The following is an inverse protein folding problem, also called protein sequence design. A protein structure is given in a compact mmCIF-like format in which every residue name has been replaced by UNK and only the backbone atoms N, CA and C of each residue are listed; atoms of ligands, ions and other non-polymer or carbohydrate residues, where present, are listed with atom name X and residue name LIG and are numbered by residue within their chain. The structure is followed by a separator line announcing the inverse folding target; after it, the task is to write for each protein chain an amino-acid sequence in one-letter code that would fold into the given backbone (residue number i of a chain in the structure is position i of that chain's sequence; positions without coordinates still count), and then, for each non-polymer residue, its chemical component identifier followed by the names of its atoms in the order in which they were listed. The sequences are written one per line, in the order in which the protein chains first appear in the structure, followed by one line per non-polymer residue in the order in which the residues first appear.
data_IF_484759012626
#
_entry.id   IF_484759012626
#
_cell.length_a   1.000
_cell.length_b   1.000
_cell.length_c   1.000
_cell.angle_alpha   90.00
_cell.angle_beta   90.00
_cell.angle_gamma   90.00
#
_symmetry.space_group_name_H-M   'P 1'
#
loop_
_entity.id
_entity.type
_entity.pdbx_description
1 polymer ?
#
# COMPACT_ATOMS: atom_id res chain seq x y z
N UNK A 1 3.58 15.82 12.45
CA UNK A 1 2.32 15.75 12.37
C UNK A 1 1.03 15.44 11.12
N UNK A 2 0.57 16.56 10.83
CA UNK A 2 0.22 17.14 9.26
C UNK A 2 0.10 16.73 7.83
N UNK A 3 1.49 16.76 8.33
CA UNK A 3 2.21 16.51 6.71
C UNK A 3 2.45 15.14 6.95
N UNK A 4 2.72 14.04 7.50
CA UNK A 4 2.57 12.82 7.63
C UNK A 4 1.09 12.02 7.63
N UNK A 5 0.54 12.58 8.23
CA UNK A 5 -0.95 12.18 8.03
C UNK A 5 -1.55 12.15 6.74
N UNK A 6 -0.58 13.40 5.74
CA UNK A 6 -1.39 13.56 4.16
C UNK A 6 -0.49 12.67 3.75
N UNK A 7 0.36 12.16 3.86
CA UNK A 7 1.79 11.89 3.16
C UNK A 7 1.29 9.98 2.76
N UNK A 8 1.50 9.79 1.02
CA UNK A 8 0.97 8.90 0.28
C UNK A 8 1.38 8.01 0.87
N UNK A 9 2.59 8.07 1.49
CA UNK A 9 4.02 6.80 2.06
C UNK A 9 3.27 6.32 3.38
N UNK A 10 2.30 7.31 3.89
CA UNK A 10 2.27 6.73 5.47
C UNK A 10 0.97 5.97 5.35
N UNK A 11 0.14 5.85 4.08
CA UNK A 11 -1.30 5.23 3.82
C UNK A 11 -0.73 3.26 3.31
N UNK A 12 -1.81 2.95 3.02
CA UNK A 12 -1.72 1.65 3.05
C UNK A 12 -1.88 1.76 1.16
N UNK A 13 -0.84 2.04 0.19
CA UNK A 13 -0.81 2.25 -0.88
C UNK A 13 0.54 2.61 -1.51
N UNK A 14 0.38 2.43 -2.59
CA UNK A 14 1.97 2.40 -3.25
C UNK A 14 2.26 3.58 -3.70
N UNK A 15 3.90 4.14 -2.86
CA UNK A 15 4.40 5.54 -2.81
C UNK A 15 5.60 5.20 -3.98
N UNK A 16 5.53 6.57 -5.00
CA UNK A 16 6.41 6.37 -6.34
C UNK A 16 7.62 7.81 -6.00
N UNK A 17 8.98 7.09 -5.73
CA UNK A 17 10.32 7.92 -5.37
C UNK A 17 10.30 9.10 -4.13
N UNK A 18 9.28 8.53 -3.47
CA UNK A 18 9.25 9.00 -2.11
C UNK A 18 8.03 10.28 -2.51
N UNK A 19 7.19 10.35 -3.34
CA UNK A 19 6.29 11.44 -3.83
C UNK A 19 5.01 11.41 -3.05
N UNK A 20 4.39 12.07 -3.03
CA UNK A 20 2.75 12.43 -2.88
C UNK A 20 1.93 12.07 -4.15
N UNK A 21 1.05 11.55 -4.05
CA UNK A 21 0.30 11.11 -5.53
C UNK A 21 -0.91 12.46 -5.67
N UNK A 22 -0.87 12.99 -4.35
CA UNK A 22 -1.97 14.47 -4.56
C UNK A 22 -0.52 15.31 -3.59
N UNK A 23 -0.59 16.45 -4.45
CA UNK A 23 0.06 17.82 -3.66
C UNK A 23 -0.78 18.35 -2.77
N UNK A 24 -0.39 18.32 -1.59
CA UNK A 24 -1.06 19.12 -0.58
C UNK A 24 -0.84 20.19 -0.27
N UNK A 25 -0.37 21.56 -0.38
CA UNK A 25 0.18 22.40 0.44
C UNK A 25 -0.73 23.54 0.98
N UNK A 26 -0.26 23.53 2.50
CA UNK A 26 -0.79 24.16 3.46
C UNK A 26 -1.92 23.84 4.10
N UNK A 27 -3.25 24.54 4.82
CA UNK A 27 -3.73 23.75 5.93
C UNK A 27 -5.15 23.04 4.41
N UNK A 28 -5.50 24.01 3.33
CA UNK A 28 -6.47 23.49 2.39
C UNK A 28 -6.37 23.91 0.98
N UNK A 29 -5.19 24.55 0.49
CA UNK A 29 -4.95 23.73 -0.96
C UNK A 29 -4.39 22.72 -1.11
N UNK A 30 -5.03 22.11 -2.53
CA UNK A 30 -4.79 20.76 -3.10
C UNK A 30 -3.88 21.39 -4.47
N UNK A 31 -2.68 20.95 -4.86
CA UNK A 31 -1.92 21.39 -5.97
C UNK A 31 -2.37 20.48 -6.88
N UNK A 32 -1.30 19.53 -7.37
CA UNK A 32 -1.82 18.36 -8.28
C UNK A 32 -2.61 17.48 -7.64
N UNK A 33 -3.74 17.21 -7.72
CA UNK A 33 -4.39 16.30 -7.76
C UNK A 33 -4.78 15.05 -8.40
N UNK A 34 -4.60 13.93 -7.64
CA UNK A 34 -4.78 12.73 -8.45
C UNK A 34 -6.14 12.40 -8.92
N UNK A 35 -6.44 12.14 -9.44
CA UNK A 35 -7.35 12.28 -10.27
C UNK A 35 -7.68 10.42 -10.67
N UNK A 36 -8.61 9.37 -10.08
CA UNK A 36 -8.88 8.37 -10.11
C UNK A 36 -9.19 8.07 -11.65
N UNK A 37 -8.85 6.85 -12.04
CA UNK A 37 -8.95 6.09 -13.36
C UNK A 37 -9.47 4.87 -13.42
N UNK A 38 -9.04 4.22 -14.57
CA UNK A 38 -9.54 2.89 -15.25
C UNK A 38 -10.51 1.97 -14.05
N UNK A 39 -11.89 2.49 -13.39
CA UNK A 39 -12.53 1.82 -12.55
C UNK A 39 -12.74 0.81 -13.41
N UNK A 40 -12.78 -0.59 -12.64
CA UNK A 40 -13.35 -1.38 -12.78
C UNK A 40 -14.36 -2.24 -11.60
N UNK A 41 -15.61 -2.93 -11.68
CA UNK A 41 -15.93 -3.71 -10.26
C UNK A 41 -16.94 -4.68 -10.84
N UNK A 42 -17.09 -5.73 -9.76
CA UNK A 42 -18.03 -6.91 -10.33
C UNK A 42 -17.86 -7.97 -9.38
N UNK A 43 -18.87 -8.91 -9.40
CA UNK A 43 -18.74 -9.98 -8.79
C UNK A 43 -17.42 -11.30 -9.36
N UNK A 44 -17.36 -12.12 -8.56
CA UNK A 44 -16.13 -13.59 -9.05
C UNK A 44 -16.94 -14.39 -9.06
N UNK A 45 -16.62 -15.34 -9.04
CA UNK A 45 -16.64 -16.69 -8.95
C UNK A 45 -16.37 -17.21 -7.05
N UNK A 46 -15.70 -16.40 -6.74
CA UNK A 46 -15.72 -16.80 -5.39
C UNK A 46 -15.72 -15.44 -4.68
N UNK A 47 -16.17 -14.40 -5.09
CA UNK A 47 -16.42 -13.04 -4.45
C UNK A 47 -16.71 -11.78 -5.04
N UNK A 48 -15.43 -11.19 -4.96
CA UNK A 48 -15.70 -9.68 -5.50
C UNK A 48 -14.69 -8.74 -5.58
N UNK A 49 -14.87 -8.23 -7.32
CA UNK A 49 -13.36 -7.49 -7.45
C UNK A 49 -13.47 -5.93 -7.74
N UNK A 50 -12.66 -4.83 -7.24
CA UNK A 50 -12.49 -3.99 -7.75
C UNK A 50 -11.43 -3.51 -7.92
N UNK A 51 -10.88 -2.60 -9.00
CA UNK A 51 -9.79 -2.48 -9.20
C UNK A 51 -9.70 -0.84 -10.09
N UNK A 52 -8.72 0.03 -9.66
CA UNK A 52 -8.31 1.40 -10.15
C UNK A 52 -6.83 1.77 -10.22
N UNK A 53 -6.44 3.35 -10.77
CA UNK A 53 -5.56 3.41 -10.55
C UNK A 53 -5.62 4.98 -10.65
N UNK A 54 -4.64 5.47 -10.70
CA UNK A 54 -4.66 7.29 -10.95
C UNK A 54 -3.55 7.53 -11.61
N UNK A 55 -3.69 9.21 -11.85
CA UNK A 55 -2.69 9.98 -12.72
C UNK A 55 -1.77 11.10 -11.97
N UNK A 56 -1.71 10.19 -10.43
CA UNK A 56 -1.21 11.38 -9.65
C UNK A 56 0.91 11.49 -9.82
N UNK A 57 0.86 10.45 -10.34
CA UNK A 57 2.43 10.60 -10.95
C UNK A 57 2.86 11.04 -12.27
N UNK A 58 2.03 11.62 -12.81
CA UNK A 58 2.36 11.86 -14.66
C UNK A 58 2.66 12.86 -14.47
N UNK A 59 3.36 13.66 -13.59
CA UNK A 59 3.90 14.47 -13.53
C UNK A 59 5.48 14.68 -13.34
N UNK A 60 6.12 13.63 -12.88
CA UNK A 60 7.26 12.81 -13.07
C UNK A 60 7.78 12.15 -14.28
N UNK A 61 9.17 12.54 -14.24
CA UNK A 61 9.91 12.22 -15.75
C UNK A 61 9.95 10.68 -15.32
N UNK A 62 9.35 10.38 -16.64
CA UNK A 62 9.34 8.60 -16.98
C UNK A 62 7.84 8.12 -17.12
N UNK A 63 6.88 9.34 -16.16
CA UNK A 63 5.36 9.14 -15.93
C UNK A 63 4.81 7.82 -15.47
N UNK A 64 5.49 7.43 -13.95
CA UNK A 64 5.23 6.16 -13.60
C UNK A 64 4.06 6.33 -13.32
N UNK A 65 3.54 4.92 -12.81
CA UNK A 65 1.73 4.81 -12.39
C UNK A 65 1.37 4.03 -11.63
N UNK A 66 0.41 4.34 -10.92
CA UNK A 66 -0.06 3.07 -10.09
C UNK A 66 -1.30 2.40 -10.52
N UNK A 67 -1.86 1.55 -10.34
CA UNK A 67 -2.88 0.47 -10.43
C UNK A 67 -2.97 -0.31 -9.73
N UNK A 68 -4.10 -0.44 -8.60
CA UNK A 68 -4.50 -1.48 -7.72
C UNK A 68 -5.76 -2.19 -7.99
N UNK A 69 -5.82 -3.57 -8.08
CA UNK A 69 -7.04 -4.69 -8.27
C UNK A 69 -6.88 -5.05 -6.73
N UNK A 70 -7.85 -5.05 -5.74
CA UNK A 70 -8.50 -5.90 -4.89
C UNK A 70 -9.52 -6.90 -5.49
N UNK A 71 -8.95 -7.85 -4.93
CA UNK A 71 -10.30 -9.28 -5.12
C UNK A 71 -10.40 -10.38 -3.66
N UNK A 72 -11.82 -10.29 -3.33
CA UNK A 72 -12.04 -11.36 -1.96
C UNK A 72 -11.94 -12.66 -2.21
N UNK A 73 -12.24 -13.32 -1.77
CA UNK A 73 -12.02 -15.21 -1.41
C UNK A 73 -12.39 -15.39 -0.18
N UNK A 74 -12.89 -16.42 -0.19
CA UNK A 74 -13.61 -17.06 1.25
C UNK A 74 -12.48 -16.91 2.68
N UNK A 75 -11.35 -16.78 2.24
CA UNK A 75 -10.00 -16.80 3.63
C UNK A 75 -9.67 -15.96 3.60
N UNK A 76 -9.82 -14.86 2.32
CA UNK A 76 -9.27 -13.71 2.98
C UNK A 76 -9.04 -12.62 1.76
N UNK A 77 -8.04 -11.69 1.29
CA UNK A 77 -8.30 -10.56 0.74
C UNK A 77 -6.43 -11.22 -0.60
N UNK A 78 -6.83 -10.11 -1.87
CA UNK A 78 -5.57 -10.15 -2.54
C UNK A 78 -5.59 -8.97 -3.55
N UNK A 79 -4.95 -8.39 -2.77
CA UNK A 79 -4.30 -7.07 -3.72
C UNK A 79 -3.23 -7.61 -4.73
N UNK A 80 -3.23 -7.00 -6.14
CA UNK A 80 -2.37 -6.91 -6.79
C UNK A 80 -2.20 -5.10 -7.09
N UNK A 81 -1.17 -4.78 -6.97
CA UNK A 81 -0.09 -3.55 -7.09
C UNK A 81 0.34 -3.75 -8.27
N UNK A 82 0.38 -3.03 -9.40
CA UNK A 82 0.67 -2.80 -11.23
C UNK A 82 1.40 -1.73 -10.97
N UNK A 83 3.22 -1.20 -11.29
CA UNK A 83 3.82 -0.17 -11.12
C UNK A 83 4.08 -0.42 -12.47
N UNK A 84 3.81 1.01 -13.34
CA UNK A 84 4.19 1.34 -14.38
C UNK A 84 5.17 2.61 -14.29
N UNK A 85 5.57 2.56 -15.64
CA UNK A 85 6.05 4.19 -15.70
C UNK A 85 7.53 3.48 -17.32
N UNK A 86 8.60 4.79 -17.67
CA UNK A 86 9.99 4.72 -17.67
C UNK A 86 10.99 4.99 -17.17
N UNK A 87 12.29 4.72 -17.40
CA UNK A 87 13.19 5.58 -16.51
C UNK A 87 13.60 4.32 -15.54
N UNK A 88 14.52 4.84 -14.72
CA UNK A 88 14.39 4.17 -13.04
C UNK A 88 13.87 5.13 -12.08
N UNK A 89 13.00 4.05 -11.60
CA UNK A 89 12.45 4.53 -9.88
C UNK A 89 12.39 3.77 -8.90
N UNK A 90 11.99 4.19 -7.74
CA UNK A 90 11.83 3.27 -7.11
C UNK A 90 10.46 3.50 -6.16
N UNK A 91 9.70 2.22 -5.62
CA UNK A 91 8.52 2.17 -5.67
C UNK A 91 8.59 1.46 -3.82
N UNK A 92 7.19 1.93 -3.14
CA UNK A 92 7.11 1.72 -1.91
C UNK A 92 6.13 1.62 -1.58
N UNK A 93 5.75 0.19 -0.66
CA UNK A 93 4.05 0.18 -0.50
C UNK A 93 4.08 -0.30 1.21
N UNK A 94 2.88 -0.56 2.05
CA UNK A 94 3.38 -0.85 3.22
C UNK A 94 1.58 -1.25 3.39
N UNK A 95 1.60 -1.70 4.71
CA UNK A 95 0.21 -1.80 5.65
C UNK A 95 0.68 -1.09 7.22
N UNK A 96 -0.06 -0.05 7.44
CA UNK A 96 -0.60 0.36 9.12
C UNK A 96 -1.41 -0.95 9.97
N UNK A 97 -0.55 -1.61 10.54
CA UNK A 97 -1.22 -2.54 11.60
C UNK A 97 -1.82 -2.03 13.06
N UNK A 98 -3.15 -1.98 13.18
CA UNK A 98 -3.93 -1.51 14.46
C UNK A 98 -2.70 -1.63 15.55
N UNK A 99 -2.61 -0.57 16.44
CA UNK A 99 -2.41 -1.27 17.72
C UNK A 99 -2.56 -2.55 18.74
N UNK A 100 -1.71 -3.11 19.42
CA UNK A 100 -1.65 -4.05 20.28
C UNK A 100 -1.75 -5.24 19.39
N UNK A 101 -1.27 -5.62 18.14
CA UNK A 101 -1.24 -6.72 17.36
C UNK A 101 0.58 -6.87 16.83
N UNK A 102 0.88 -8.73 17.59
CA UNK A 102 2.30 -8.36 16.91
C UNK A 102 2.40 -9.01 15.65
N UNK A 103 4.07 -8.66 15.05
CA UNK A 103 4.41 -8.62 13.72
C UNK A 103 5.63 -9.34 13.90
N UNK A 104 5.17 -10.52 13.34
CA UNK A 104 6.39 -11.49 12.99
C UNK A 104 7.14 -11.50 11.63
N UNK A 105 8.17 -10.96 10.90
CA UNK A 105 8.53 -11.44 9.57
C UNK A 105 8.92 -12.58 9.42
N UNK A 106 8.53 -12.93 8.08
CA UNK A 106 8.43 -14.49 7.42
C UNK A 106 9.33 -14.12 6.00
N UNK A 107 9.98 -14.78 5.44
CA UNK A 107 10.37 -14.94 4.16
C UNK A 107 9.79 -14.37 2.99
N UNK A 108 8.93 -13.76 3.00
CA UNK A 108 7.86 -13.36 1.71
C UNK A 108 6.91 -12.50 2.41
N UNK A 109 7.19 -11.80 3.59
CA UNK A 109 6.42 -11.05 4.45
C UNK A 109 5.97 -11.28 5.82
N UNK A 110 4.73 -11.31 6.30
CA UNK A 110 4.46 -11.32 7.64
C UNK A 110 3.51 -12.16 8.12
N UNK A 111 3.86 -12.03 9.59
CA UNK A 111 2.06 -13.18 10.72
C UNK A 111 2.07 -12.15 11.52
N UNK A 112 0.92 -11.25 11.56
CA UNK A 112 0.24 -10.35 12.31
C UNK A 112 -0.88 -11.58 13.43
N UNK A 113 -0.79 -11.00 14.34
CA UNK A 113 -1.41 -11.85 15.41
C UNK A 113 -1.83 -11.01 16.64
N UNK A 114 -3.37 -11.11 17.26
CA UNK A 114 -3.84 -10.82 18.17
C UNK A 114 -4.49 -11.66 18.73
N UNK A 115 -4.39 -11.99 20.25
CA UNK A 115 -5.09 -13.19 21.17
C UNK A 115 -4.79 -14.62 20.36
N UNK A 116 -6.53 -14.72 19.83
CA UNK A 116 -6.68 -16.13 18.88
C UNK A 116 -6.62 -15.80 18.00
N UNK A 117 -6.54 -14.37 16.92
CA UNK A 117 -6.73 -14.42 15.83
C UNK A 117 -5.18 -14.02 14.99
N UNK A 118 -5.35 -14.69 13.77
CA UNK A 118 -3.91 -14.87 13.19
C UNK A 118 -4.27 -14.72 11.89
N UNK A 119 -3.76 -13.68 10.77
CA UNK A 119 -3.56 -13.14 9.73
C UNK A 119 -2.13 -13.32 9.49
N UNK A 120 -1.60 -14.22 8.20
CA UNK A 120 -1.12 -13.96 7.30
C UNK A 120 -0.57 -13.12 6.03
N UNK A 121 -0.04 -12.05 5.76
CA UNK A 121 0.43 -11.35 4.87
C UNK A 121 1.13 -12.02 4.08
N UNK A 122 1.43 -12.37 2.82
CA UNK A 122 2.46 -13.01 1.88
C UNK A 122 2.37 -12.50 0.41
N UNK A 123 3.66 -11.70 -0.02
CA UNK A 123 3.65 -11.02 -1.05
C UNK A 123 4.70 -11.94 -1.96
N UNK A 124 4.28 -11.57 -3.11
CA UNK A 124 5.18 -12.37 -4.39
C UNK A 124 4.79 -11.13 -5.27
N UNK A 125 6.48 -11.54 -6.27
CA UNK A 125 6.63 -10.78 -7.20
C UNK A 125 7.63 -10.82 -7.91
N UNK A 126 7.73 -10.57 -9.35
CA UNK A 126 8.81 -10.92 -10.20
C UNK A 126 9.87 -10.00 -9.81
N UNK A 127 9.93 -8.84 -9.01
CA UNK A 127 11.20 -8.03 -8.35
C UNK A 127 11.52 -8.33 -7.32
N UNK A 128 12.34 -8.17 -6.83
CA UNK A 128 13.25 -8.83 -5.44
C UNK A 128 12.58 -6.94 -4.01
N UNK A 129 11.76 -7.91 -3.24
CA UNK A 129 11.31 -6.91 -2.66
C UNK A 129 12.23 -6.32 -1.06
N UNK A 130 12.91 -5.46 -0.65
CA UNK A 130 12.90 -5.50 0.24
C UNK A 130 11.82 -5.36 1.84
N UNK A 131 11.83 -6.39 2.49
CA UNK A 131 10.78 -5.77 3.49
C UNK A 131 11.46 -5.84 4.62
N UNK A 132 10.34 -4.80 5.53
CA UNK A 132 10.66 -3.75 6.83
C UNK A 132 9.87 -3.77 7.59
N UNK A 133 9.93 -3.80 8.95
CA UNK A 133 8.91 -3.25 9.79
C UNK A 133 9.16 -2.02 10.67
N UNK A 134 8.53 -1.05 10.84
CA UNK A 134 8.65 0.34 11.38
C UNK A 134 7.93 1.05 12.11
N UNK A 135 7.98 1.47 13.05
CA UNK A 135 7.29 2.13 14.54
C UNK A 135 6.62 3.31 13.62
N UNK A 136 6.05 3.39 13.55
CA UNK A 136 4.42 4.51 12.91
C UNK A 136 3.15 4.78 13.88
N UNK A 137 3.42 6.07 13.84
CA UNK A 137 1.71 6.58 14.63
C UNK A 137 0.75 6.36 13.84
N UNK A 138 -0.29 6.23 15.19
CA UNK A 138 -1.69 6.10 14.78
C UNK A 138 -2.55 7.12 15.42
N UNK A 139 -3.68 7.96 15.03
CA UNK A 139 -3.94 9.38 15.25
C UNK A 139 -6.01 8.63 15.59
N UNK A 140 -6.05 7.27 15.97
CA UNK A 140 -7.92 7.25 15.86
C UNK A 140 -8.46 8.47 16.32
N UNK A 141 -8.23 9.59 16.92
CA UNK A 141 -9.14 10.87 17.67
C UNK A 141 -8.23 12.12 17.22
N UNK A 142 -8.73 12.97 17.74
CA UNK A 142 -8.18 14.43 17.84
C UNK A 142 -7.38 14.97 18.94
N UNK A 143 -6.37 14.78 18.89
CA UNK A 143 -5.30 14.99 19.91
C UNK A 143 -4.29 13.08 20.85
N UNK A 144 -4.93 12.49 19.98
CA UNK A 144 -4.48 11.15 20.48
C UNK A 144 -3.45 10.54 19.18
N UNK A 145 -2.31 10.26 19.75
CA UNK A 145 -1.34 9.59 19.11
C UNK A 145 -0.94 8.22 19.73
N UNK A 146 -0.91 7.26 19.08
CA UNK A 146 -0.53 5.85 19.58
C UNK A 146 0.35 5.32 18.70
N UNK A 147 1.39 4.87 18.93
CA UNK A 147 2.56 3.90 18.35
C UNK A 147 2.24 2.57 18.06
N UNK A 148 2.72 2.55 16.68
CA UNK A 148 2.04 0.97 15.80
C UNK A 148 3.23 0.68 15.03
N UNK A 149 2.96 -0.80 14.44
CA UNK A 149 4.10 -1.44 13.65
C UNK A 149 3.27 -0.74 12.08
N UNK A 150 4.40 -0.40 11.28
CA UNK A 150 3.89 -0.46 9.62
C UNK A 150 4.86 -1.43 9.15
N UNK A 151 4.02 -2.09 7.98
CA UNK A 151 5.03 -3.54 7.42
C UNK A 151 4.80 -2.56 5.85
N UNK A 152 6.51 -2.58 5.73
CA UNK A 152 6.78 -2.33 4.41
C UNK A 152 7.27 -3.13 3.88
N UNK A 153 7.15 -3.28 2.26
CA UNK A 153 8.21 -3.43 1.64
C UNK A 153 8.55 -2.08 0.03
N UNK A 154 9.77 -2.37 -0.40
CA UNK A 154 10.37 -1.52 -1.25
C UNK A 154 11.34 -2.08 -2.68
N UNK A 155 11.48 -1.22 -3.79
CA UNK A 155 12.13 -1.60 -4.70
C UNK A 155 12.56 -0.85 -5.32
N UNK A 156 13.58 -0.42 -6.16
CA UNK A 156 14.02 -0.29 -7.48
C UNK A 156 13.73 -0.78 -8.49
N UNK A 157 13.32 -0.12 -9.34
CA UNK A 157 12.87 -0.71 -10.60
C UNK A 157 13.20 -0.08 -12.40
N UNK A 158 13.33 -0.80 -13.08
CA UNK A 158 12.95 0.08 -14.27
C UNK A 158 12.10 -0.23 -15.55
N UNK A 159 11.56 -1.17 -15.41
CA UNK A 159 10.39 -1.55 -16.30
C UNK A 159 9.19 -1.87 -14.97
N UNK A 160 8.19 -2.17 -15.87
CA UNK A 160 6.68 -2.34 -15.38
C UNK A 160 6.90 -3.50 -14.75
N UNK A 161 6.17 -3.69 -13.51
CA UNK A 161 6.32 -4.86 -12.56
C UNK A 161 4.65 -5.00 -11.49
N UNK A 162 4.42 -6.03 -11.09
CA UNK A 162 3.83 -6.20 -9.72
C UNK A 162 4.04 -6.71 -8.68
N UNK A 163 3.43 -6.55 -7.32
CA UNK A 163 3.61 -6.86 -6.02
C UNK A 163 1.95 -7.36 -6.18
N UNK A 164 1.62 -9.06 -5.85
CA UNK A 164 0.60 -9.48 -5.04
C UNK A 164 0.53 -9.44 -4.00
N UNK A 165 0.16 -9.42 -2.52
CA UNK A 165 -0.05 -9.01 -1.62
C UNK A 165 -1.33 -10.16 -1.64
N UNK A 166 -1.29 -11.13 -0.47
CA UNK A 166 -2.67 -12.07 -0.08
C UNK A 166 -2.15 -12.28 1.37
N UNK A 167 -3.56 -11.48 1.75
CA UNK A 167 -3.75 -11.08 3.41
C UNK A 167 -4.62 -12.57 3.46
N UNK A 168 -4.36 -13.47 4.35
CA UNK A 168 -5.35 -14.58 4.77
C UNK A 168 -5.19 -15.25 6.30
N UNK A 169 -6.72 -15.02 6.53
CA UNK A 169 -6.88 -15.39 7.79
C UNK A 169 -6.31 -17.21 8.17
N UNK A 170 -5.42 -16.92 9.26
CA UNK A 170 -5.25 -18.16 10.02
C UNK A 170 -6.40 -18.30 11.34
N UNK A 171 -7.10 -19.66 11.24
CA UNK A 171 -7.85 -19.36 12.18
C UNK A 171 -7.49 -20.09 13.54
#
# INVERSE_FOLDING_TARGET
LREYDRATASHNTVCIDGENSTEVWDIFRVGRRAVPQHFEVGPTEAGFEAAAGHDGFDHLPGKPSHHRRIRTFDRGICLIDHVGGTGSHSATGGYLIPPGWTVTPISRGWVVSRHDKQVRIALHSQQMLHLNTESAPWHPEYGRELQTTRLVWSTRYDQPFSVETRIISER
#
